data_IF_695378324175
#
_entry.id   IF_695378324175
#
_cell.length_a   1.000
_cell.length_b   1.000
_cell.length_c   1.000
_cell.angle_alpha   90.00
_cell.angle_beta   90.00
_cell.angle_gamma   90.00
#
_symmetry.space_group_name_H-M   'P 1'
#
loop_
_entity.id
_entity.type
_entity.pdbx_description
1 polymer ?
#
# COMPACT_ATOMS: atom_id res chain seq x y z
N UNK A 1 -19.52 23.97 1.43
CA UNK A 1 -18.04 23.79 1.22
C UNK A 1 -17.98 22.08 2.05
N UNK A 2 -19.02 21.39 2.13
CA UNK A 2 -18.75 20.64 2.75
C UNK A 2 -17.75 18.93 1.91
N UNK A 3 -17.74 18.90 1.00
CA UNK A 3 -17.67 17.73 0.28
C UNK A 3 -16.30 17.67 -0.26
N UNK A 4 -15.37 18.77 0.15
CA UNK A 4 -13.37 18.55 -0.17
C UNK A 4 -12.98 17.22 0.91
N UNK A 5 -13.30 17.40 2.37
CA UNK A 5 -13.04 16.55 3.54
C UNK A 5 -12.78 15.06 3.18
N UNK A 6 -14.56 14.68 2.77
CA UNK A 6 -14.91 13.25 2.23
C UNK A 6 -13.89 12.70 0.98
N UNK A 7 -13.34 13.11 0.30
CA UNK A 7 -12.35 12.82 -0.69
C UNK A 7 -10.84 12.54 -0.35
N UNK A 8 -10.29 13.60 0.55
CA UNK A 8 -8.79 13.36 1.26
C UNK A 8 -8.58 11.79 1.94
N UNK A 9 -9.69 11.34 2.41
CA UNK A 9 -9.86 10.27 3.27
C UNK A 9 -9.53 8.88 2.39
N UNK A 10 -9.10 9.38 1.35
CA UNK A 10 -9.46 7.72 0.69
C UNK A 10 -8.38 7.52 -0.18
N UNK A 11 -7.58 8.73 -0.13
CA UNK A 11 -6.22 8.92 -1.11
C UNK A 11 -5.39 8.38 -0.37
N UNK A 12 -5.61 8.73 1.03
CA UNK A 12 -4.27 8.14 2.46
C UNK A 12 -4.74 6.73 2.68
N UNK A 13 -6.19 6.60 3.21
CA UNK A 13 -6.09 5.14 3.67
C UNK A 13 -5.89 4.68 2.05
N UNK A 14 -5.91 5.26 0.98
CA UNK A 14 -5.57 4.25 -0.35
C UNK A 14 -4.01 3.40 0.35
N UNK A 15 -3.27 4.60 1.08
CA UNK A 15 -1.56 4.05 1.12
C UNK A 15 -1.60 2.74 2.46
N UNK A 16 -2.39 3.65 3.60
CA UNK A 16 -2.26 3.02 4.70
C UNK A 16 -3.83 1.53 4.92
N UNK A 17 -4.26 1.54 3.78
CA UNK A 17 -5.62 0.04 4.08
C UNK A 17 -4.83 -0.87 3.00
N UNK A 18 -4.26 -0.54 1.86
CA UNK A 18 -3.33 -1.49 1.12
C UNK A 18 -1.95 -2.40 2.10
N UNK A 19 -2.22 -1.70 3.13
CA UNK A 19 -1.47 -2.08 4.43
C UNK A 19 -1.87 -2.71 5.79
N UNK A 20 -3.16 -2.01 5.85
CA UNK A 20 -4.01 -2.42 6.77
C UNK A 20 -5.17 -3.77 6.89
N UNK A 21 -4.74 -4.65 5.51
CA UNK A 21 -5.61 -5.32 5.30
C UNK A 21 -4.65 -6.71 4.47
N UNK A 22 -4.94 -8.00 4.35
CA UNK A 22 -4.00 -8.64 3.77
C UNK A 22 -2.79 -9.52 4.80
N UNK A 23 -2.81 -11.48 4.62
CA UNK A 23 -1.64 -11.75 4.83
C UNK A 23 -1.24 -13.04 6.17
N UNK A 24 -0.66 -14.06 5.95
CA UNK A 24 -0.50 -15.10 6.64
C UNK A 24 0.39 -16.58 5.72
N UNK A 25 1.44 -17.04 5.50
CA UNK A 25 1.78 -18.12 6.62
C UNK A 25 3.23 -19.02 6.26
N UNK A 26 3.19 -20.54 6.56
CA UNK A 26 2.89 -21.59 7.53
C UNK A 26 3.70 -21.74 8.99
N UNK A 27 3.09 -23.21 9.60
CA UNK A 27 3.38 -23.70 10.94
C UNK A 27 4.51 -24.39 11.25
N UNK A 28 5.33 -24.75 12.20
CA UNK A 28 5.10 -25.67 13.10
C UNK A 28 5.77 -26.07 14.63
N UNK A 29 6.12 -26.45 15.54
CA UNK A 29 6.75 -27.20 16.87
C UNK A 29 6.21 -25.94 17.71
N UNK A 30 7.01 -27.17 18.95
CA UNK A 30 6.24 -26.27 20.46
C UNK A 30 7.51 -26.20 21.81
N UNK A 31 7.60 -24.99 22.46
CA UNK A 31 7.77 -24.64 23.61
C UNK A 31 7.36 -23.42 23.90
N UNK A 32 6.67 -24.18 24.82
CA UNK A 32 5.64 -22.50 26.01
C UNK A 32 6.62 -22.11 27.05
N UNK A 33 7.15 -20.84 26.34
CA UNK A 33 7.10 -19.55 27.35
C UNK A 33 6.12 -18.59 27.36
N UNK A 34 5.95 -17.30 28.60
CA UNK A 34 5.54 -16.64 28.56
C UNK A 34 5.03 -16.08 26.80
N UNK A 35 3.67 -16.02 26.63
CA UNK A 35 3.50 -15.36 25.29
C UNK A 35 2.32 -14.08 25.49
N UNK A 36 2.05 -13.45 26.53
CA UNK A 36 0.94 -12.48 27.10
C UNK A 36 1.23 -11.42 25.87
N UNK A 37 2.70 -10.50 26.09
CA UNK A 37 2.87 -9.69 24.98
C UNK A 37 2.61 -10.13 23.33
N UNK A 38 2.41 -11.37 23.10
CA UNK A 38 2.38 -11.55 21.59
C UNK A 38 0.86 -12.12 21.84
N UNK A 39 0.08 -12.30 22.33
CA UNK A 39 -1.17 -11.76 22.48
C UNK A 39 -1.65 -11.03 22.46
N UNK A 40 -1.78 -9.72 23.57
CA UNK A 40 -1.79 -8.68 24.08
C UNK A 40 -1.69 -7.81 22.51
N UNK A 41 -0.24 -7.64 21.77
CA UNK A 41 -0.08 -6.81 20.67
C UNK A 41 -0.23 -7.31 19.06
N UNK A 42 -0.98 -8.10 18.95
CA UNK A 42 -2.08 -9.06 18.07
C UNK A 42 -3.54 -8.30 18.46
N UNK A 43 -3.87 -8.62 19.46
CA UNK A 43 -5.42 -8.19 19.76
C UNK A 43 -5.39 -6.20 19.57
N UNK A 44 -4.05 -5.44 19.93
CA UNK A 44 -4.27 -4.08 19.82
C UNK A 44 -3.67 -3.81 18.14
N UNK A 45 -3.04 -4.80 17.79
CA UNK A 45 -3.49 -4.53 15.80
C UNK A 45 -5.07 -4.54 15.36
N UNK A 46 -5.72 -5.94 16.42
CA UNK A 46 -7.06 -5.52 15.74
C UNK A 46 -8.05 -4.69 16.09
N UNK A 47 -7.74 -4.55 17.60
CA UNK A 47 -8.81 -3.00 17.69
C UNK A 47 -8.08 -2.02 16.94
N UNK A 48 -6.96 -1.84 16.22
CA UNK A 48 -5.95 -0.34 15.78
C UNK A 48 -7.07 -0.52 14.32
N UNK A 49 -6.78 -1.63 13.27
CA UNK A 49 -7.70 -1.97 12.33
C UNK A 49 -9.02 -2.23 12.42
N UNK A 50 -9.51 -2.34 13.50
CA UNK A 50 -10.91 -2.24 13.86
C UNK A 50 -11.34 -3.97 12.90
N UNK A 51 -10.98 -5.30 12.88
CA UNK A 51 -11.04 -6.13 12.47
C UNK A 51 -11.14 -6.86 13.74
N UNK A 52 -11.50 -8.70 13.41
CA UNK A 52 -11.67 -9.50 14.02
C UNK A 52 -10.27 -10.44 13.40
N UNK A 53 -9.68 -10.49 14.55
CA UNK A 53 -8.50 -11.66 14.25
C UNK A 53 -8.60 -13.41 15.05
N UNK A 54 -8.76 -14.08 14.64
CA UNK A 54 -8.99 -15.26 15.17
C UNK A 54 -7.99 -15.75 14.63
N UNK A 55 -6.30 -16.51 15.70
CA UNK A 55 -5.51 -17.50 15.13
C UNK A 55 -5.92 -18.72 15.95
N UNK A 56 -5.93 -19.75 15.35
CA UNK A 56 -6.23 -21.47 15.53
C UNK A 56 -5.23 -21.67 16.46
N UNK A 57 -4.27 -21.31 16.82
CA UNK A 57 -3.27 -21.18 18.14
C UNK A 57 -3.23 -20.27 18.64
N UNK A 58 -2.91 -19.97 20.20
CA UNK A 58 -2.78 -19.00 20.96
C UNK A 58 -1.56 -18.14 19.98
N UNK A 59 -1.08 -17.01 20.09
CA UNK A 59 0.56 -16.26 18.86
C UNK A 59 1.43 -17.00 20.49
N UNK A 60 2.66 -17.13 19.94
CA UNK A 60 3.60 -17.29 20.31
C UNK A 60 4.93 -16.90 19.94
N UNK A 61 5.66 -16.72 20.97
CA UNK A 61 7.16 -15.92 21.08
C UNK A 61 8.26 -17.11 20.63
N UNK A 62 8.82 -16.73 19.93
CA UNK A 62 10.12 -17.19 18.79
C UNK A 62 11.31 -16.42 19.06
N UNK A 63 12.19 -16.71 19.17
CA UNK A 63 13.49 -16.01 19.70
C UNK A 63 13.87 -14.48 19.11
N UNK A 64 13.33 -13.51 19.30
CA UNK A 64 13.06 -11.95 18.76
C UNK A 64 11.63 -11.63 18.64
N UNK A 65 11.06 -12.15 17.98
CA UNK A 65 9.65 -12.02 17.48
C UNK A 65 8.82 -12.44 18.25
N UNK A 66 7.27 -12.31 17.47
CA UNK A 66 6.28 -13.31 17.69
C UNK A 66 5.69 -13.95 16.43
N UNK A 67 4.76 -14.59 16.57
CA UNK A 67 4.36 -15.73 15.55
C UNK A 67 2.95 -16.40 15.85
N UNK A 68 2.23 -15.98 14.95
CA UNK A 68 0.32 -16.77 14.89
C UNK A 68 0.32 -17.65 13.74
N UNK A 69 -0.76 -18.47 13.84
CA UNK A 69 -0.89 -19.50 13.10
C UNK A 69 -1.93 -19.72 12.75
N UNK A 70 -2.77 -20.17 11.67
CA UNK A 70 -4.02 -20.58 10.42
C UNK A 70 -4.89 -19.24 11.58
N UNK A 71 -4.98 -18.26 11.14
CA UNK A 71 -5.33 -17.25 11.61
C UNK A 71 -6.74 -16.59 10.64
N UNK A 72 -8.14 -16.59 11.12
CA UNK A 72 -9.01 -15.86 10.28
C UNK A 72 -8.84 -14.43 10.26
N UNK A 73 -8.87 -13.53 10.02
CA UNK A 73 -9.22 -12.17 9.90
C UNK A 73 -10.58 -11.81 9.02
N UNK A 74 -11.41 -11.13 9.81
CA UNK A 74 -12.72 -10.64 9.89
C UNK A 74 -13.32 -9.15 9.64
N UNK A 75 -13.32 -8.57 8.69
CA UNK A 75 -13.42 -7.21 8.93
C UNK A 75 -14.83 -6.89 8.77
N UNK A 76 -16.19 -6.94 9.82
CA UNK A 76 -17.49 -7.44 9.62
C UNK A 76 -18.31 -5.95 9.12
N UNK A 77 -17.18 -4.71 9.02
CA UNK A 77 -18.48 -3.29 8.62
C UNK A 77 -17.55 -2.81 7.45
N UNK A 78 -16.29 -4.37 6.72
CA UNK A 78 -15.89 -3.65 5.09
C UNK A 78 -16.28 -4.90 4.35
N UNK A 79 -16.97 -5.67 4.70
CA UNK A 79 -17.49 -6.80 4.31
C UNK A 79 -16.35 -8.41 4.18
N UNK A 80 -15.12 -7.59 4.09
CA UNK A 80 -13.94 -8.52 3.79
C UNK A 80 -13.95 -10.22 5.14
N UNK A 81 -13.53 -10.79 4.54
CA UNK A 81 -12.82 -11.96 5.61
C UNK A 81 -11.73 -12.76 4.49
N UNK A 82 -10.86 -13.12 5.62
CA UNK A 82 -9.38 -13.49 4.99
C UNK A 82 -9.31 -15.05 5.49
N UNK A 83 -8.69 -15.97 4.67
CA UNK A 83 -8.31 -17.55 5.33
C UNK A 83 -6.57 -17.07 5.38
N UNK A 84 -5.90 -17.22 6.74
CA UNK A 84 -4.79 -16.86 6.57
C UNK A 84 -3.30 -17.51 7.60
N UNK A 85 -3.03 -18.63 6.68
CA UNK A 85 -1.92 -19.56 7.78
C UNK A 85 -0.92 -19.13 8.73
N UNK A 86 0.04 -17.90 8.53
CA UNK A 86 0.47 -17.67 10.34
C UNK A 86 1.16 -15.71 9.99
N UNK A 87 0.93 -15.44 11.04
CA UNK A 87 1.60 -14.35 11.25
C UNK A 87 2.72 -13.59 11.96
N UNK A 88 4.08 -13.24 11.59
CA UNK A 88 4.92 -13.01 12.63
C UNK A 88 5.57 -11.56 12.27
N UNK A 89 5.53 -10.97 13.92
CA UNK A 89 6.12 -9.60 13.82
C UNK A 89 7.26 -9.69 15.27
N UNK A 90 8.01 -8.38 14.96
CA UNK A 90 8.85 -8.52 16.11
C UNK A 90 8.42 -7.84 17.49
N UNK A 91 8.59 -8.51 18.47
CA UNK A 91 8.31 -9.17 19.73
C UNK A 91 7.50 -7.69 20.46
N UNK A 92 8.62 -6.26 20.37
CA UNK A 92 7.56 -5.37 20.82
C UNK A 92 7.24 -4.41 19.81
N UNK A 93 6.87 -4.69 18.78
CA UNK A 93 6.45 -3.90 17.92
C UNK A 93 5.19 -3.62 17.75
N UNK A 94 3.83 -4.57 18.24
CA UNK A 94 2.73 -3.99 18.21
C UNK A 94 2.30 -3.18 19.47
N UNK A 95 3.16 -3.38 20.79
CA UNK A 95 2.88 -3.32 22.22
C UNK A 95 2.63 -1.78 22.10
N UNK A 96 2.92 -0.93 21.73
CA UNK A 96 3.08 0.27 21.70
C UNK A 96 1.21 0.77 21.52
N UNK A 97 0.85 0.11 20.25
CA UNK A 97 -0.27 0.27 19.64
C UNK A 97 -1.33 0.01 20.85
N UNK A 98 -1.39 -0.63 21.84
CA UNK A 98 -2.02 -0.40 22.95
C UNK A 98 -3.11 0.95 23.64
N UNK A 99 -1.52 2.23 23.42
CA UNK A 99 -1.77 2.99 24.22
C UNK A 99 -2.54 4.28 23.32
N UNK A 100 -2.17 3.87 21.94
CA UNK A 100 -2.45 4.30 20.52
C UNK A 100 -1.01 5.16 19.98
N UNK A 101 0.00 4.97 20.39
CA UNK A 101 1.21 5.22 20.03
C UNK A 101 2.32 4.39 19.21
N UNK A 102 2.69 5.06 18.18
CA UNK A 102 4.25 4.87 16.87
C UNK A 102 4.96 4.08 17.48
N UNK A 103 4.85 2.63 17.15
CA UNK A 103 5.80 2.13 17.70
C UNK A 103 7.35 2.40 16.90
N UNK A 104 9.08 2.35 17.29
CA UNK A 104 10.21 2.48 17.05
C UNK A 104 10.38 1.95 15.67
N UNK A 105 10.03 0.58 16.29
CA UNK A 105 9.98 -0.34 14.89
C UNK A 105 8.92 -1.31 14.70
N UNK A 106 8.60 -1.06 13.49
CA UNK A 106 7.71 -2.61 13.52
C UNK A 106 8.02 -3.09 11.89
N UNK A 107 8.22 -4.61 12.03
CA UNK A 107 8.49 -5.62 10.94
C UNK A 107 7.75 -6.28 10.91
N UNK A 108 6.52 -6.48 10.00
CA UNK A 108 5.11 -7.59 10.24
C UNK A 108 5.64 -7.93 8.98
N UNK A 109 5.70 -9.21 8.96
CA UNK A 109 5.88 -10.11 7.98
C UNK A 109 4.69 -11.14 7.73
N UNK A 110 4.30 -11.52 7.10
CA UNK A 110 2.55 -12.12 7.07
C UNK A 110 2.79 -12.86 4.79
N UNK A 111 2.39 -13.72 5.24
CA UNK A 111 2.80 -14.81 4.03
C UNK A 111 1.53 -15.40 3.15
N UNK A 112 1.34 -16.41 2.37
CA UNK A 112 0.19 -17.69 2.41
C UNK A 112 -1.15 -17.02 2.13
N UNK A 113 -1.64 -15.38 1.79
CA UNK A 113 -3.68 -14.93 1.88
C UNK A 113 -4.49 -15.60 0.77
N UNK A 114 -5.19 -15.83 1.77
CA UNK A 114 -6.55 -16.25 0.91
C UNK A 114 -7.26 -15.36 0.75
N UNK A 115 -8.49 -14.30 -0.17
CA UNK A 115 -9.63 -13.93 0.41
C UNK A 115 -10.72 -14.91 0.39
N UNK A 116 -11.20 -15.29 1.06
CA UNK A 116 -12.32 -15.73 1.36
C UNK A 116 -13.76 -14.91 0.82
N UNK A 117 -13.68 -13.34 1.27
CA UNK A 117 -15.00 -12.93 1.31
C UNK A 117 -14.72 -11.60 0.97
N UNK A 118 -15.42 -10.88 -0.13
CA UNK A 118 -14.92 -9.82 -0.74
C UNK A 118 -16.22 -8.53 -0.69
N UNK A 119 -16.06 -7.38 -0.78
CA UNK A 119 -17.25 -6.31 -0.73
C UNK A 119 -17.53 -6.57 -2.12
N UNK A 120 -18.85 -6.36 -2.68
CA UNK A 120 -19.53 -5.93 -3.84
C UNK A 120 -19.18 -4.98 -4.40
N UNK A 121 -18.73 -4.88 -5.92
CA UNK A 121 -18.14 -3.45 -6.69
C UNK A 121 -16.91 -3.19 -6.17
N UNK A 122 -15.88 -3.80 -5.47
CA UNK A 122 -14.78 -3.08 -5.15
C UNK A 122 -13.68 -4.18 -6.79
N UNK A 123 -13.14 -3.06 -7.01
CA UNK A 123 -12.26 -4.14 -7.75
C UNK A 123 -11.44 -4.73 -7.68
N UNK A 124 -10.62 -3.91 -6.79
CA UNK A 124 -8.90 -5.03 -6.19
C UNK A 124 -9.58 -6.06 -4.97
N UNK A 125 -10.57 -5.65 -3.92
CA UNK A 125 -11.44 -6.75 -3.35
C UNK A 125 -11.69 -7.91 -4.66
N UNK A 126 -12.31 -8.02 -5.51
CA UNK A 126 -13.52 -8.58 -6.59
C UNK A 126 -11.07 -9.55 -7.19
N UNK A 127 -10.48 -8.76 -7.67
CA UNK A 127 -9.05 -9.36 -7.82
C UNK A 127 -8.39 -10.59 -6.95
N UNK A 128 -8.37 -9.68 -5.38
CA UNK A 128 -7.83 -11.05 -4.54
C UNK A 128 -8.12 -11.89 -4.56
N UNK A 129 -10.02 -11.90 -4.39
CA UNK A 129 -11.12 -13.23 -4.49
C UNK A 129 -10.41 -13.91 -5.55
N UNK A 130 -10.74 -13.10 -6.65
CA UNK A 130 -10.42 -14.05 -8.36
C UNK A 130 -9.22 -14.93 -8.27
N UNK A 131 -7.98 -14.15 -7.97
CA UNK A 131 -6.76 -14.77 -7.01
C UNK A 131 -6.92 -15.95 -6.49
N UNK A 132 -7.46 -15.67 -5.09
CA UNK A 132 -7.68 -17.14 -4.19
C UNK A 132 -8.16 -17.80 -4.42
N UNK A 133 -9.62 -17.76 -5.36
CA UNK A 133 -10.02 -19.09 -6.35
C UNK A 133 -9.75 -19.78 -7.07
N UNK A 134 -8.54 -19.91 -7.51
CA UNK A 134 -7.36 -20.49 -8.13
C UNK A 134 -6.61 -21.71 -7.37
N UNK A 135 -6.71 -21.68 -5.91
CA UNK A 135 -5.90 -21.76 -4.97
C UNK A 135 -4.84 -21.65 -4.77
N UNK A 136 -4.51 -19.97 -5.11
CA UNK A 136 -2.94 -19.38 -4.91
C UNK A 136 -3.43 -18.55 -3.93
N UNK A 137 -1.96 -17.81 -3.44
CA UNK A 137 -1.69 -17.02 -2.82
C UNK A 137 -1.06 -16.15 -2.46
N UNK A 138 -0.54 -15.16 -1.86
CA UNK A 138 0.05 -13.91 -2.00
C UNK A 138 0.73 -14.13 -1.08
N UNK A 139 2.32 -12.88 -0.30
CA UNK A 139 2.42 -12.38 1.09
C UNK A 139 2.90 -11.03 0.79
N UNK A 140 2.89 -10.68 1.79
CA UNK A 140 2.60 -9.34 2.04
C UNK A 140 3.47 -8.56 3.74
N UNK A 141 4.43 -7.86 3.29
CA UNK A 141 5.16 -7.30 4.45
C UNK A 141 4.85 -5.59 4.39
N UNK A 142 5.03 -5.33 5.78
CA UNK A 142 5.18 -4.06 6.57
C UNK A 142 6.69 -3.79 7.65
N UNK A 143 7.54 -3.03 7.13
CA UNK A 143 8.85 -2.95 7.48
C UNK A 143 8.46 -0.77 7.45
N UNK A 144 9.21 -0.63 8.59
CA UNK A 144 9.41 0.72 8.84
C UNK A 144 10.17 0.77 10.44
N UNK A 145 10.55 2.30 10.39
CA UNK A 145 11.10 2.52 11.39
C UNK A 145 10.81 4.23 12.00
N UNK A 146 10.72 4.79 13.30
CA UNK A 146 10.08 5.91 13.87
C UNK A 146 10.62 6.30 14.61
N UNK A 147 11.43 7.74 14.01
CA UNK A 147 12.41 8.79 14.80
C UNK A 147 11.29 9.45 15.82
N UNK A 148 11.07 8.78 17.35
CA UNK A 148 9.75 10.48 17.60
C UNK A 148 10.68 11.42 18.22
N UNK A 149 11.92 11.79 17.98
CA UNK A 149 12.44 12.82 18.87
C UNK A 149 12.45 14.01 17.39
N UNK A 150 12.60 13.35 16.09
CA UNK A 150 12.44 14.03 14.87
C UNK A 150 11.25 14.14 14.22
N UNK A 151 10.20 13.38 14.56
CA UNK A 151 8.64 13.03 14.19
C UNK A 151 8.87 12.62 12.70
N UNK A 152 9.99 11.99 12.23
CA UNK A 152 10.68 10.91 11.71
C UNK A 152 10.32 9.10 10.65
N UNK A 153 9.39 9.30 9.70
CA UNK A 153 8.97 7.87 9.73
C UNK A 153 9.57 7.16 8.27
N UNK A 154 10.17 5.96 8.33
CA UNK A 154 10.98 5.58 7.10
C UNK A 154 10.50 4.49 7.04
N UNK A 155 9.81 4.22 6.00
CA UNK A 155 8.89 3.01 5.36
C UNK A 155 9.87 2.20 4.73
N UNK A 156 11.14 1.43 4.84
CA UNK A 156 11.86 0.69 4.49
C UNK A 156 11.37 -0.25 3.48
N UNK A 157 9.53 -0.86 3.56
CA UNK A 157 8.90 -1.73 2.89
C UNK A 157 7.33 -1.80 3.03
N UNK A 158 6.61 -1.90 2.08
CA UNK A 158 5.25 -2.17 2.30
C UNK A 158 5.01 -2.86 0.97
N UNK A 159 4.84 -4.05 0.50
CA UNK A 159 4.65 -4.66 -0.61
C UNK A 159 3.87 -6.05 -0.42
N UNK A 160 3.31 -6.20 -1.83
CA UNK A 160 2.45 -7.55 -2.37
C UNK A 160 3.11 -8.37 -3.03
N UNK A 161 3.34 -9.42 -2.57
CA UNK A 161 4.07 -10.57 -3.72
C UNK A 161 3.14 -11.62 -3.81
N UNK A 162 2.96 -11.92 -5.14
CA UNK A 162 2.21 -12.46 -5.79
C UNK A 162 2.64 -14.55 -5.87
N UNK A 163 3.84 -14.48 -5.75
CA UNK A 163 4.55 -15.67 -5.46
C UNK A 163 4.98 -16.29 -6.99
N UNK A 164 4.09 -15.65 -7.87
CA UNK A 164 4.26 -15.68 -9.59
C UNK A 164 5.25 -15.21 -10.11
N UNK A 165 6.29 -13.71 -9.59
CA UNK A 165 6.66 -13.07 -10.33
C UNK A 165 5.58 -11.31 -10.49
N UNK A 166 4.38 -11.58 -10.25
CA UNK A 166 4.07 -10.09 -10.05
C UNK A 166 4.11 -9.84 -8.42
N UNK A 167 4.33 -8.87 -8.24
CA UNK A 167 4.65 -7.84 -6.92
C UNK A 167 4.18 -5.99 -6.79
N UNK A 168 4.10 -5.80 -5.84
CA UNK A 168 3.70 -4.42 -5.61
C UNK A 168 4.55 -4.06 -4.60
N UNK A 169 5.35 -3.01 -4.31
CA UNK A 169 6.36 -2.45 -3.44
C UNK A 169 5.77 -0.62 -3.07
N UNK A 170 6.12 -0.34 -1.59
CA UNK A 170 5.53 0.80 -2.01
C UNK A 170 7.18 1.41 -0.50
N UNK A 171 8.08 2.41 -0.81
CA UNK A 171 8.19 2.62 0.64
C UNK A 171 8.33 4.12 0.29
N UNK A 172 8.74 4.59 1.50
CA UNK A 172 8.47 6.62 1.70
C UNK A 172 9.36 6.83 3.04
N UNK A 173 10.03 8.04 2.97
CA UNK A 173 10.13 8.69 4.13
C UNK A 173 9.42 9.63 4.24
N UNK A 174 8.61 9.62 5.25
CA UNK A 174 7.78 11.10 5.92
C UNK A 174 8.62 11.85 7.16
N UNK A 175 7.76 13.25 7.15
CA UNK A 175 8.15 13.89 8.71
C UNK A 175 6.80 14.43 9.25
N UNK A 176 7.02 15.07 10.09
CA UNK A 176 5.69 15.67 11.02
C UNK A 176 5.16 14.86 11.26
N UNK A 177 5.46 13.40 11.29
CA UNK A 177 4.82 12.34 11.93
C UNK A 177 4.84 12.39 13.41
N UNK A 178 3.72 12.24 14.28
CA UNK A 178 3.76 12.14 15.62
C UNK A 178 3.51 10.30 16.46
N UNK A 179 4.22 10.91 17.60
CA UNK A 179 3.73 9.46 18.35
C UNK A 179 2.47 9.28 18.54
N UNK A 180 1.35 10.03 18.48
CA UNK A 180 -0.10 9.53 18.73
C UNK A 180 -0.43 9.85 17.44
N UNK A 181 0.15 9.72 16.26
CA UNK A 181 -0.28 8.84 14.86
C UNK A 181 -1.58 8.07 14.86
N UNK A 182 -1.53 6.82 15.24
CA UNK A 182 -2.30 6.00 15.50
C UNK A 182 -3.32 6.15 16.21
N UNK A 183 -4.14 6.62 17.66
CA UNK A 183 -4.71 7.77 17.79
C UNK A 183 -5.79 8.38 16.92
N UNK A 184 -5.19 9.28 16.13
CA UNK A 184 -5.92 9.79 15.50
C UNK A 184 -5.62 10.32 14.35
N UNK A 185 -5.23 9.04 13.35
CA UNK A 185 -4.58 9.58 12.19
C UNK A 185 -5.15 10.42 11.45
N UNK A 186 -6.81 10.81 11.30
CA UNK A 186 -7.26 12.40 10.72
C UNK A 186 -7.12 13.22 10.80
N UNK A 187 -6.59 13.99 12.03
CA UNK A 187 -5.77 14.65 12.41
C UNK A 187 -4.09 14.47 12.26
N UNK A 188 -3.80 13.79 13.00
CA UNK A 188 -2.00 13.54 12.44
C UNK A 188 -1.76 12.84 11.02
N UNK A 189 -2.56 13.38 9.74
CA UNK A 189 -2.48 13.85 8.89
C UNK A 189 -2.25 15.14 8.37
N UNK A 190 -2.45 16.28 9.00
CA UNK A 190 -2.64 17.35 8.38
C UNK A 190 -0.76 17.55 8.22
N UNK A 191 -0.32 17.28 9.45
CA UNK A 191 1.37 18.16 9.47
C UNK A 191 2.22 17.11 8.54
N UNK A 192 2.01 16.28 8.04
CA UNK A 192 3.02 14.94 7.29
C UNK A 192 3.20 15.73 6.11
N UNK A 193 4.66 15.13 5.85
CA UNK A 193 5.77 15.90 4.48
C UNK A 193 6.12 14.66 4.31
N UNK A 194 5.91 14.46 2.49
CA UNK A 194 6.88 13.80 2.36
C UNK A 194 8.25 14.04 1.85
N UNK A 195 9.17 13.36 2.41
CA UNK A 195 10.46 13.58 1.75
C UNK A 195 10.91 12.70 0.48
N UNK A 196 10.98 11.60 0.65
CA UNK A 196 10.83 10.74 -0.49
C UNK A 196 9.53 9.68 -0.69
N UNK A 197 9.09 9.42 -1.84
CA UNK A 197 8.36 8.14 -2.13
C UNK A 197 8.57 7.29 -3.31
N UNK A 198 8.49 6.00 -3.16
CA UNK A 198 8.82 5.21 -4.35
C UNK A 198 7.87 4.03 -4.32
N UNK A 199 7.18 3.79 -5.86
CA UNK A 199 6.81 3.27 -6.02
C UNK A 199 6.65 2.15 -7.05
N UNK A 200 7.01 0.54 -6.79
CA UNK A 200 7.69 -0.63 -7.98
C UNK A 200 6.37 -1.14 -7.77
N UNK A 201 5.39 -1.59 -9.03
CA UNK A 201 4.94 -2.75 -9.69
C UNK A 201 5.72 -3.58 -10.29
N UNK A 202 6.19 -4.96 -10.49
CA UNK A 202 6.29 -6.08 -11.27
C UNK A 202 5.48 -6.83 -11.58
N UNK A 203 5.55 -7.12 -13.03
CA UNK A 203 5.02 -8.20 -13.58
C UNK A 203 6.10 -9.08 -14.82
N UNK A 204 6.04 -10.44 -14.21
CA UNK A 204 6.43 -11.08 -15.10
C UNK A 204 5.80 -11.60 -16.45
N UNK A 205 4.75 -11.07 -16.75
CA UNK A 205 3.81 -11.45 -17.59
C UNK A 205 4.46 -9.93 -18.59
N UNK A 206 5.51 -9.93 -19.30
CA UNK A 206 5.58 -8.74 -20.71
C UNK A 206 4.30 -8.86 -21.44
N UNK A 207 3.49 -9.28 -21.41
CA UNK A 207 2.43 -9.51 -22.39
C UNK A 207 0.54 -8.33 -21.92
N UNK A 208 0.92 -8.42 -20.14
CA UNK A 208 -0.29 -7.88 -19.59
C UNK A 208 0.60 -7.85 -18.18
N UNK A 209 0.32 -7.04 -17.20
CA UNK A 209 0.50 -6.62 -16.23
C UNK A 209 -0.89 -6.88 -15.06
N UNK A 210 -1.01 -7.55 -14.37
CA UNK A 210 -2.69 -7.80 -13.68
C UNK A 210 -2.89 -6.44 -12.48
N UNK A 211 -1.42 -6.27 -12.22
CA UNK A 211 -1.84 -5.34 -10.93
C UNK A 211 -2.11 -3.83 -11.81
N UNK A 212 -1.69 -3.87 -12.45
CA UNK A 212 -1.68 -2.74 -13.75
C UNK A 212 -3.28 -2.91 -13.97
N UNK A 213 -3.24 -3.44 -14.46
CA UNK A 213 -4.47 -4.01 -15.29
C UNK A 213 -5.93 -3.93 -13.90
N UNK A 214 -5.75 -4.29 -12.60
CA UNK A 214 -6.47 -3.84 -11.44
C UNK A 214 -6.67 -1.96 -11.56
N UNK A 215 -5.04 -1.47 -11.36
CA UNK A 215 -5.45 0.08 -11.29
C UNK A 215 -6.22 0.23 -12.50
N UNK A 216 -6.29 -0.38 -13.91
CA UNK A 216 -7.22 0.25 -14.91
C UNK A 216 -8.52 0.40 -14.83
N UNK A 217 -9.17 -1.02 -13.84
CA UNK A 217 -10.18 -1.40 -13.25
C UNK A 217 -10.83 -0.37 -12.54
N UNK A 218 -9.85 0.42 -11.13
CA UNK A 218 -10.18 0.90 -10.62
C UNK A 218 -10.13 2.37 -11.03
N UNK A 219 -9.66 2.53 -12.03
CA UNK A 219 -9.57 4.15 -12.72
C UNK A 219 -11.21 3.68 -14.01
N UNK A 220 -11.40 2.55 -14.54
CA UNK A 220 -12.62 2.77 -15.46
C UNK A 220 -13.99 2.97 -14.90
N UNK A 221 -14.37 3.51 -13.63
CA UNK A 221 -15.67 3.71 -12.99
C UNK A 221 -15.74 5.15 -12.67
N UNK A 222 -14.29 5.61 -13.35
CA UNK A 222 -14.06 7.33 -13.62
C UNK A 222 -14.08 7.79 -14.98
N UNK A 223 -13.80 6.99 -16.06
CA UNK A 223 -13.96 7.18 -17.51
C UNK A 223 -15.17 7.14 -17.83
N UNK A 224 -15.42 8.51 -18.43
CA UNK A 224 -17.39 8.47 -19.17
C UNK A 224 -17.15 7.41 -20.08
N UNK A 225 -18.47 6.55 -20.41
CA UNK A 225 -18.62 5.46 -20.75
C UNK A 225 -17.89 4.21 -21.21
N UNK A 226 -16.81 4.60 -20.37
CA UNK A 226 -15.59 3.36 -20.59
C UNK A 226 -14.58 3.67 -21.88
N UNK A 227 -15.14 5.05 -22.00
CA UNK A 227 -14.13 5.40 -23.55
C UNK A 227 -12.40 5.33 -22.92
N UNK A 228 -11.82 4.79 -23.55
CA UNK A 228 -10.52 4.58 -23.09
C UNK A 228 -9.28 5.43 -24.47
N UNK A 229 -9.94 5.56 -25.72
CA UNK A 229 -9.11 6.12 -26.44
C UNK A 229 -9.77 7.61 -26.53
N UNK A 230 -10.75 8.17 -26.10
CA UNK A 230 -11.22 9.51 -25.59
C UNK A 230 -9.92 9.39 -24.19
N UNK A 231 -10.17 8.85 -23.68
CA UNK A 231 -9.31 8.88 -22.23
C UNK A 231 -7.06 9.36 -22.36
N UNK A 232 -7.13 8.18 -23.28
CA UNK A 232 -6.11 8.53 -23.86
C UNK A 232 -5.87 9.62 -24.52
N UNK A 233 -6.73 9.95 -25.85
CA UNK A 233 -6.48 11.27 -25.95
C UNK A 233 -6.19 12.38 -24.87
N UNK A 234 -6.76 12.66 -24.22
CA UNK A 234 -6.66 13.56 -23.11
C UNK A 234 -5.99 13.47 -22.51
N UNK A 235 -5.58 12.21 -21.77
CA UNK A 235 -4.30 11.40 -20.97
C UNK A 235 -3.13 12.27 -21.34
N UNK A 236 -2.83 12.01 -22.81
CA UNK A 236 -1.64 12.49 -23.61
C UNK A 236 -1.51 13.64 -23.85
N UNK A 237 -2.66 14.74 -24.04
CA UNK A 237 -2.60 16.10 -23.87
C UNK A 237 -2.28 16.10 -22.72
N UNK A 238 -2.39 15.84 -21.06
CA UNK A 238 -1.95 16.17 -20.19
C UNK A 238 -0.90 15.94 -19.92
N UNK A 239 -0.32 15.01 -20.44
CA UNK A 239 1.44 14.73 -20.29
C UNK A 239 1.86 15.57 -20.96
N UNK A 240 1.72 16.28 -22.24
CA UNK A 240 2.17 17.04 -23.14
C UNK A 240 1.93 18.65 -22.42
N UNK A 241 0.74 19.17 -21.76
CA UNK A 241 0.67 20.21 -21.24
C UNK A 241 1.07 20.38 -19.73
N UNK A 242 0.76 19.14 -18.89
CA UNK A 242 1.22 19.53 -17.06
C UNK A 242 2.31 18.75 -16.95
N UNK A 243 2.41 17.30 -17.27
CA UNK A 243 3.89 16.65 -16.65
C UNK A 243 5.22 16.80 -17.27
N UNK A 244 4.88 17.68 -18.76
CA UNK A 244 6.42 18.27 -18.98
C UNK A 244 6.79 19.46 -18.90
N UNK A 245 6.01 19.87 -17.73
CA UNK A 245 6.60 21.08 -16.58
C UNK A 245 7.21 20.44 -15.34
N UNK A 246 7.16 19.39 -15.04
CA UNK A 246 8.00 18.68 -13.97
C UNK A 246 8.64 17.38 -13.91
N UNK A 247 8.47 16.87 -15.17
CA UNK A 247 9.33 15.37 -15.53
C UNK A 247 9.19 16.19 -17.13
N UNK A 248 10.94 15.05 -17.94
CA UNK A 248 11.57 15.08 -18.92
C UNK A 248 11.66 14.25 -19.11
N UNK A 249 12.49 14.43 -20.22
CA UNK A 249 13.31 13.24 -21.10
C UNK A 249 12.83 11.90 -21.53
N UNK A 250 13.30 10.63 -20.79
CA UNK A 250 12.69 9.51 -20.44
C UNK A 250 11.42 9.40 -19.81
N UNK A 251 11.26 9.83 -18.45
CA UNK A 251 10.01 9.94 -17.89
C UNK A 251 8.69 9.91 -18.91
N UNK A 252 8.77 11.27 -19.09
CA UNK A 252 7.70 11.36 -19.98
C UNK A 252 7.30 10.62 -21.27
N UNK A 253 8.49 9.87 -21.52
CA UNK A 253 8.54 8.72 -22.75
C UNK A 253 7.71 7.04 -21.92
N UNK A 254 8.35 7.14 -20.83
CA UNK A 254 7.90 6.05 -19.88
C UNK A 254 6.10 6.35 -19.67
N UNK A 255 5.85 7.79 -18.63
CA UNK A 255 4.30 7.89 -18.64
C UNK A 255 3.26 7.84 -20.22
N UNK A 256 4.05 8.38 -21.16
CA UNK A 256 3.40 8.05 -22.60
C UNK A 256 3.32 6.69 -23.04
N UNK A 257 4.14 5.98 -23.01
CA UNK A 257 4.27 4.74 -23.26
C UNK A 257 3.26 3.81 -22.33
N UNK A 258 3.07 3.88 -20.97
CA UNK A 258 2.01 3.40 -20.10
C UNK A 258 0.60 4.36 -20.71
N UNK A 259 0.08 5.06 -20.75
CA UNK A 259 -0.78 5.81 -21.40
C UNK A 259 -1.15 5.18 -22.70
N UNK A 260 -0.46 4.75 -24.29
CA UNK A 260 -0.13 3.74 -24.94
C UNK A 260 -0.95 2.65 -24.58
N UNK A 261 -0.69 1.90 -23.48
CA UNK A 261 -1.05 0.61 -23.71
C UNK A 261 -2.08 0.60 -23.14
N UNK A 262 -3.03 1.59 -22.77
CA UNK A 262 -4.15 1.18 -21.70
C UNK A 262 -5.35 0.36 -22.82
N UNK A 263 -6.43 0.08 -22.29
CA UNK A 263 -6.81 -0.67 -21.08
C UNK A 263 -6.14 -1.89 -20.97
N UNK A 264 -4.51 -2.34 -21.37
CA UNK A 264 -4.27 -3.12 -20.88
C UNK A 264 -2.30 -3.02 -20.76
N UNK A 265 -2.21 -2.31 -19.93
CA UNK A 265 -0.50 -2.13 -19.34
C UNK A 265 0.25 -3.66 -19.37
N UNK A 266 1.44 -2.93 -19.64
CA UNK A 266 2.44 -4.74 -20.47
C UNK A 266 3.85 -4.16 -19.51
N UNK A 267 4.30 -5.14 -18.98
CA UNK A 267 5.75 -5.12 -18.24
C UNK A 267 5.45 -4.30 -16.77
N UNK A 268 6.30 -3.53 -16.55
CA UNK A 268 6.62 -3.34 -14.85
C UNK A 268 6.48 -1.43 -15.07
N UNK A 269 6.29 -1.06 -14.02
CA UNK A 269 6.32 0.48 -13.75
C UNK A 269 7.13 1.06 -12.34
N UNK A 270 8.36 1.77 -12.31
CA UNK A 270 8.76 2.64 -11.19
C UNK A 270 8.39 3.98 -11.33
N UNK A 271 7.95 4.36 -10.10
CA UNK A 271 7.89 5.39 -10.01
C UNK A 271 8.31 6.12 -8.76
N UNK A 272 9.30 7.26 -8.96
CA UNK A 272 10.18 7.81 -7.87
C UNK A 272 9.73 9.55 -7.76
N UNK A 273 9.55 10.04 -6.69
CA UNK A 273 8.81 10.82 -6.51
C UNK A 273 9.94 11.28 -4.64
N UNK A 274 11.10 12.75 -5.20
CA UNK A 274 11.85 13.23 -4.17
C UNK A 274 11.24 14.36 -3.87
N UNK A 275 11.45 15.52 -2.66
CA UNK A 275 10.76 16.55 -2.34
C UNK A 275 11.89 17.54 -1.28
N UNK A 276 13.01 18.02 -2.06
CA UNK A 276 13.73 18.41 -1.61
C UNK A 276 13.92 19.59 -0.29
N UNK A 277 12.74 20.01 0.22
CA UNK A 277 12.15 20.62 1.20
C UNK A 277 11.11 20.31 1.84
N UNK A 278 10.71 18.91 1.48
CA UNK A 278 9.35 18.37 1.85
C UNK A 278 8.34 18.75 1.40
N UNK A 279 7.41 17.63 0.83
CA UNK A 279 6.23 17.95 0.25
C UNK A 279 5.25 17.65 1.07
N UNK A 280 4.31 18.92 1.45
CA UNK A 280 3.27 18.75 2.14
C UNK A 280 1.85 18.13 1.85
N UNK A 281 1.76 17.08 2.26
CA UNK A 281 1.17 16.25 1.67
C UNK A 281 -0.41 16.16 1.55
N UNK A 282 -1.09 17.43 2.00
CA UNK A 282 -2.43 17.88 2.11
C UNK A 282 -2.47 18.31 0.40
N UNK A 283 -1.32 19.14 -0.19
CA UNK A 283 -1.20 19.20 -1.70
C UNK A 283 -2.36 18.26 -2.98
N UNK A 284 -1.47 16.71 -2.52
CA UNK A 284 -2.53 15.90 -3.20
C UNK A 284 -4.13 15.81 -2.84
N UNK A 285 -4.62 16.65 -1.52
CA UNK A 285 -5.99 16.98 -1.54
C UNK A 285 -6.67 18.48 -2.39
N UNK A 286 -5.48 19.08 -3.39
CA UNK A 286 -6.26 20.46 -4.35
C UNK A 286 -5.90 19.85 -5.29
N UNK A 287 -5.67 18.67 -5.98
CA UNK A 287 -5.81 18.13 -6.84
C UNK A 287 -7.66 17.96 -7.27
N UNK A 288 -8.25 17.41 -5.86
CA UNK A 288 -9.64 17.52 -6.15
C UNK A 288 -10.08 18.70 -6.15
N UNK A 289 -9.75 20.18 -6.22
CA UNK A 289 -9.95 21.26 -6.52
C UNK A 289 -10.40 21.81 -7.66
N UNK A 290 -9.59 20.71 -8.43
CA UNK A 290 -9.06 21.39 -9.94
C UNK A 290 -7.52 22.00 -10.11
N UNK A 291 -7.00 22.31 -9.20
CA UNK A 291 -5.48 23.27 -9.78
C UNK A 291 -4.85 22.55 -10.59
N UNK A 292 -3.40 23.03 -11.58
CA UNK A 292 -3.26 22.00 -12.23
C UNK A 292 -1.88 21.21 -11.87
N UNK A 293 -1.10 20.25 -12.12
CA UNK A 293 -0.50 19.42 -11.64
C UNK A 293 0.57 20.13 -11.09
N UNK A 294 1.54 20.63 -12.26
CA UNK A 294 2.70 21.57 -12.66
C UNK A 294 2.73 22.44 -11.31
N UNK A 295 1.84 23.07 -10.57
CA UNK A 295 1.67 24.03 -10.14
C UNK A 295 1.68 23.17 -8.22
N UNK A 296 0.63 22.21 -8.50
CA UNK A 296 1.21 21.31 -7.22
C UNK A 296 1.96 21.06 -6.64
N UNK A 297 2.80 20.03 -7.83
CA UNK A 297 4.24 19.29 -7.62
C UNK A 297 5.28 20.33 -7.53
N UNK A 298 5.19 21.71 -7.55
CA UNK A 298 6.25 23.17 -7.25
C UNK A 298 7.04 22.33 -6.19
N UNK A 299 8.66 22.21 -6.47
CA UNK A 299 9.57 21.61 -5.82
C UNK A 299 9.60 20.06 -5.22
N UNK A 300 8.88 19.13 -6.34
CA UNK A 300 9.20 17.83 -6.31
C UNK A 300 9.81 17.50 -7.39
N UNK A 301 10.61 16.60 -7.68
CA UNK A 301 11.31 15.84 -8.64
C UNK A 301 10.36 14.27 -8.71
N UNK A 302 9.95 14.24 -10.03
CA UNK A 302 9.52 12.89 -10.18
C UNK A 302 9.99 12.09 -11.70
N UNK A 303 10.37 10.81 -11.11
CA UNK A 303 10.77 10.09 -12.03
C UNK A 303 9.81 8.58 -12.14
N UNK A 304 10.11 8.85 -13.40
CA UNK A 304 8.64 7.65 -14.10
C UNK A 304 9.61 6.69 -15.35
N UNK A 305 9.67 5.02 -14.72
CA UNK A 305 10.06 4.25 -15.95
C UNK A 305 9.19 3.36 -16.21
N UNK A 306 8.84 2.57 -17.22
CA UNK A 306 7.44 1.83 -17.99
C UNK A 306 8.29 0.93 -18.85
N UNK A 307 8.22 -0.22 -18.71
CA UNK A 307 8.91 -1.35 -19.67
C UNK A 307 8.85 -2.44 -19.01
N UNK A 308 9.31 -3.45 -20.40
CA UNK A 308 9.68 -4.55 -19.50
C UNK A 308 10.45 -5.11 -18.71
N UNK A 309 10.72 -6.14 -17.77
CA UNK A 309 11.70 -6.20 -17.25
C UNK A 309 12.74 -5.32 -16.60
N UNK A 310 12.04 -4.24 -15.47
CA UNK A 310 12.60 -3.34 -14.84
C UNK A 310 13.29 -3.68 -14.21
N UNK A 311 12.77 -4.52 -13.06
CA UNK A 311 13.28 -5.49 -12.04
C UNK A 311 14.51 -6.89 -12.14
N UNK A 312 14.38 -7.06 -13.42
CA UNK A 312 14.89 -7.87 -13.56
C UNK A 312 16.57 -7.39 -13.49
N UNK A 313 16.96 -6.42 -13.85
CA UNK A 313 18.51 -5.78 -13.94
C UNK A 313 19.00 -5.48 -12.57
N UNK A 314 18.19 -6.09 -11.43
CA UNK A 314 18.74 -5.61 -10.48
C UNK A 314 18.66 -6.73 -9.23
N UNK A 315 19.13 -7.66 -10.05
CA UNK A 315 19.13 -9.20 -8.93
C UNK A 315 20.15 -10.34 -9.15
#
# INVERSE_FOLDING_TARGET
>A
MMYAHFKARNLFLAGFVLLSTTANGYAQSILRMDNAGCIGGLEDLAKLVKVEITPATSPRKVIGKCDAQSVDVVAKQAGVALEIDRITWNRNGLEPLSDGQMPEQLKLEIRGVKVTKAPAKDPAWAYLMDYGRFGRTFDATLEFAFQADKGVLELAGASLDFQNGNSARLSARLHGVTPAFPKNPEIGIFPLIIDSLTIAINSRDTRKNPLMELGVAMLKGKIPNGDFDGFKSLATLYVASELSKVMSGNDLASVNRLVSDLPKPKGDLLLHLTATKGYPILRFGLWATGQKLAEMLEGVTVEADYGPNLFDAVN
#
